data_IF_788682623669
#
_entry.id   IF_788682623669
#
_cell.length_a   1.000
_cell.length_b   1.000
_cell.length_c   1.000
_cell.angle_alpha   90.00
_cell.angle_beta   90.00
_cell.angle_gamma   90.00
#
_symmetry.space_group_name_H-M   'P 1'
#
loop_
_entity.id
_entity.type
_entity.pdbx_description
1 polymer ?
#
# COMPACT_ATOMS: atom_id res chain seq x y z
N UNK A 1 27.20 -3.01 -4.02
CA UNK A 1 26.42 -2.20 -3.59
C UNK A 1 25.15 -2.28 -3.03
N UNK A 2 24.52 -2.44 -2.03
CA UNK A 2 23.18 -2.45 -1.76
C UNK A 2 22.46 -1.44 -2.31
N UNK A 3 21.32 -1.48 -3.36
CA UNK A 3 20.54 -0.50 -3.99
C UNK A 3 19.16 -0.41 -3.05
N UNK A 4 18.95 -0.34 -1.98
CA UNK A 4 18.56 0.21 -0.83
C UNK A 4 17.74 1.78 -1.08
N UNK A 5 16.29 1.82 -0.87
CA UNK A 5 15.78 3.56 -1.11
C UNK A 5 16.21 4.17 0.28
N UNK A 6 16.88 5.24 -0.30
CA UNK A 6 16.88 6.04 0.89
C UNK A 6 16.08 6.17 2.00
N UNK A 7 15.01 6.07 2.28
CA UNK A 7 14.18 6.11 3.15
C UNK A 7 13.38 4.60 2.71
N UNK A 8 13.03 3.72 4.00
CA UNK A 8 11.79 2.50 4.03
C UNK A 8 11.08 2.92 4.78
N UNK A 9 9.84 2.69 4.51
CA UNK A 9 8.89 2.46 5.63
C UNK A 9 8.25 1.48 5.60
N UNK A 10 8.00 0.39 6.82
CA UNK A 10 7.07 -0.53 7.21
C UNK A 10 6.16 -0.41 7.64
N UNK A 11 4.79 -0.89 7.20
CA UNK A 11 3.69 -0.26 7.57
C UNK A 11 2.38 -0.86 7.59
N UNK A 12 1.66 -0.68 7.93
CA UNK A 12 0.19 -2.29 7.60
C UNK A 12 -1.44 -0.95 7.83
N UNK A 13 -1.94 -1.29 7.14
CA UNK A 13 -3.32 -0.36 6.86
C UNK A 13 -4.41 -0.92 8.47
N UNK A 14 -3.64 -1.92 8.84
CA UNK A 14 -4.32 -2.56 10.64
C UNK A 14 -3.74 -2.15 11.66
N UNK A 15 -2.55 -0.28 11.44
CA UNK A 15 -1.46 -0.14 12.52
C UNK A 15 -2.27 0.94 12.37
N UNK A 16 -2.58 1.61 13.59
CA UNK A 16 -2.71 3.16 13.77
C UNK A 16 -2.14 4.33 14.23
N UNK A 17 -0.77 3.91 14.60
CA UNK A 17 0.19 5.08 14.59
C UNK A 17 0.74 5.19 12.79
N UNK A 18 0.55 4.10 12.01
CA UNK A 18 0.82 4.53 10.59
C UNK A 18 -0.15 4.93 9.75
N UNK A 19 -2.02 4.76 10.18
CA UNK A 19 -2.32 5.99 9.73
C UNK A 19 -2.09 7.11 10.26
N UNK A 20 -1.80 7.43 11.41
CA UNK A 20 -1.84 8.50 11.86
C UNK A 20 -0.50 9.11 11.40
N UNK A 21 0.51 8.77 10.81
CA UNK A 21 1.87 9.31 10.22
C UNK A 21 1.61 9.90 9.09
N UNK A 22 0.54 8.43 7.94
CA UNK A 22 0.59 8.99 6.49
C UNK A 22 -0.54 9.69 6.48
N UNK A 23 -1.37 9.96 7.30
CA UNK A 23 -2.98 10.85 7.02
C UNK A 23 -3.15 11.90 8.20
N UNK A 24 -2.71 11.87 9.44
CA UNK A 24 -3.22 12.82 10.08
C UNK A 24 -1.75 14.20 10.96
N UNK A 25 -0.81 13.73 10.86
CA UNK A 25 0.18 14.28 11.46
C UNK A 25 1.47 14.46 10.44
N UNK A 26 1.37 13.74 9.12
CA UNK A 26 2.07 14.24 8.03
C UNK A 26 3.22 14.23 8.26
N UNK A 27 3.90 13.06 9.16
CA UNK A 27 5.22 12.60 9.36
C UNK A 27 5.68 12.09 7.78
N UNK A 28 5.04 11.07 7.12
CA UNK A 28 5.48 10.88 6.07
C UNK A 28 5.69 12.10 4.90
N UNK A 29 5.30 12.85 4.83
CA UNK A 29 5.11 14.09 4.33
C UNK A 29 6.63 15.27 4.74
N UNK A 30 6.45 14.99 5.67
CA UNK A 30 7.77 15.96 6.51
C UNK A 30 9.16 15.16 6.02
N UNK A 31 9.16 13.67 6.19
CA UNK A 31 9.99 12.60 5.67
C UNK A 31 10.43 13.06 4.13
N UNK A 32 9.48 13.16 3.08
CA UNK A 32 9.60 13.22 1.94
C UNK A 32 10.25 14.98 1.59
N UNK A 33 9.66 15.63 2.30
CA UNK A 33 10.35 16.84 1.90
C UNK A 33 11.50 17.22 2.52
N UNK A 34 12.14 16.71 3.13
CA UNK A 34 14.09 16.25 3.54
C UNK A 34 14.79 15.94 3.02
N UNK A 35 13.97 14.84 2.15
CA UNK A 35 14.84 14.10 1.15
C UNK A 35 16.19 14.68 0.05
N UNK A 36 17.02 14.44 -0.11
CA UNK A 36 17.76 15.02 -1.26
C UNK A 36 17.16 15.10 -2.54
N UNK A 37 17.25 15.54 -3.67
CA UNK A 37 17.23 15.51 -4.85
C UNK A 37 17.42 14.08 -5.12
N UNK A 38 16.97 13.61 -5.92
CA UNK A 38 16.99 12.10 -6.23
C UNK A 38 16.85 10.84 -5.26
N UNK A 39 16.79 10.84 -4.38
CA UNK A 39 16.51 10.21 -3.48
C UNK A 39 14.64 9.99 -3.27
N UNK A 40 14.58 8.88 -2.29
CA UNK A 40 12.77 7.99 -2.53
C UNK A 40 12.49 7.98 -1.05
N UNK A 41 11.56 7.74 -0.48
CA UNK A 41 10.68 7.14 0.28
C UNK A 41 10.01 6.05 -0.21
N UNK A 42 10.05 4.68 0.26
CA UNK A 42 9.55 3.69 -0.35
C UNK A 42 8.39 2.94 0.79
N UNK A 43 7.56 2.85 0.06
CA UNK A 43 6.69 1.89 1.85
C UNK A 43 6.88 0.25 1.26
N UNK A 44 6.66 -0.36 2.35
CA UNK A 44 6.38 -1.63 1.80
C UNK A 44 4.95 -2.15 3.27
N UNK A 45 3.97 -2.77 2.84
CA UNK A 45 2.97 -3.33 3.48
C UNK A 45 3.78 -4.96 4.44
N UNK A 46 3.59 -4.61 5.62
CA UNK A 46 3.81 -6.01 6.23
C UNK A 46 2.00 -6.99 6.73
N UNK A 47 2.69 -7.88 6.08
CA UNK A 47 1.14 -9.28 6.10
C UNK A 47 1.10 -9.69 7.32
N UNK A 48 1.78 -9.67 8.16
CA UNK A 48 1.11 -10.52 9.59
C UNK A 48 0.45 -9.23 10.21
N UNK A 49 -0.07 -8.40 10.06
CA UNK A 49 -1.01 -7.85 10.69
C UNK A 49 -2.55 -7.88 10.28
N UNK A 50 -3.52 -8.14 11.21
CA UNK A 50 -4.90 -8.26 10.69
C UNK A 50 -5.69 -9.18 9.84
N UNK A 51 -6.52 -9.52 9.72
CA UNK A 51 -7.36 -10.83 9.29
C UNK A 51 -7.06 -10.65 7.45
N UNK A 52 -7.16 -9.71 6.39
CA UNK A 52 -6.41 -9.44 5.34
C UNK A 52 -5.10 -9.08 5.20
N UNK A 53 -4.42 -9.17 5.81
CA UNK A 53 -2.83 -9.43 5.98
C UNK A 53 -1.90 -9.31 4.44
N UNK A 54 -2.25 -10.30 3.81
CA UNK A 54 -1.63 -10.79 2.95
C UNK A 54 -2.59 -10.11 1.86
N UNK A 55 -3.92 -9.98 1.94
CA UNK A 55 -4.79 -9.45 0.29
C UNK A 55 -3.84 -8.03 0.40
N UNK A 56 -4.00 -7.33 1.52
CA UNK A 56 -3.50 -5.92 1.71
C UNK A 56 -2.27 -5.59 0.88
N UNK A 57 -1.39 -6.59 1.60
CA UNK A 57 0.12 -6.73 0.71
C UNK A 57 0.52 -7.10 -0.59
N UNK A 58 -0.61 -7.65 -0.88
CA UNK A 58 -0.85 -7.90 -2.46
C UNK A 58 -1.73 -6.65 -3.09
N UNK A 59 -2.59 -6.09 -2.69
CA UNK A 59 -3.13 -4.96 -3.08
C UNK A 59 -2.36 -3.96 -3.07
N UNK A 60 -1.21 -3.16 -2.25
CA UNK A 60 -0.40 -2.97 -2.41
C UNK A 60 0.36 -2.75 -3.00
N UNK A 61 0.72 -4.15 -3.25
CA UNK A 61 2.53 -4.92 -4.21
C UNK A 61 1.85 -4.17 -5.83
N UNK A 62 0.44 -4.38 -6.10
CA UNK A 62 -0.48 -4.22 -7.37
C UNK A 62 -0.34 -2.31 -7.36
N UNK A 63 -0.37 -1.15 -6.48
CA UNK A 63 -0.26 -0.06 -6.62
C UNK A 63 0.92 0.68 -6.51
N UNK A 64 1.94 -0.37 -6.22
CA UNK A 64 3.18 0.04 -6.19
C UNK A 64 3.69 -0.15 -8.06
N UNK A 65 3.39 -1.36 -8.70
CA UNK A 65 3.27 -1.86 -9.74
C UNK A 65 2.83 -1.00 -10.68
N UNK A 66 1.52 -0.27 -10.24
CA UNK A 66 1.10 0.48 -11.19
C UNK A 66 1.10 2.09 -11.07
N UNK A 67 2.09 2.40 -9.77
CA UNK A 67 2.47 3.93 -8.99
C UNK A 67 1.05 4.48 -8.85
N UNK A 68 0.28 3.55 -8.26
CA UNK A 68 -1.08 4.31 -7.92
C UNK A 68 -0.76 4.17 -6.29
N UNK A 69 0.28 4.51 -5.64
CA UNK A 69 -0.04 4.23 -4.31
C UNK A 69 -0.17 5.36 -2.94
N UNK A 70 -0.49 6.38 -3.89
CA UNK A 70 -1.01 7.48 -3.01
C UNK A 70 -2.26 7.60 -2.72
N UNK A 71 -3.07 7.47 -3.83
CA UNK A 71 -4.63 7.26 -3.80
C UNK A 71 -4.87 5.80 -3.00
N UNK A 72 -4.20 4.99 -3.47
CA UNK A 72 -5.09 3.19 -2.63
C UNK A 72 -4.46 3.13 -1.44
N UNK A 73 -3.22 4.33 -1.22
CA UNK A 73 -2.80 4.55 0.51
C UNK A 73 -4.25 4.87 1.54
N UNK A 74 -4.37 6.12 0.85
CA UNK A 74 -5.35 6.86 1.55
C UNK A 74 -6.74 5.76 1.56
N UNK A 75 -7.60 5.67 0.32
CA UNK A 75 -8.56 4.82 0.49
C UNK A 75 -8.62 3.86 1.47
N UNK A 76 -7.24 3.07 1.62
CA UNK A 76 -7.69 1.79 2.23
C UNK A 76 -7.40 2.17 3.76
N UNK A 77 -6.90 3.30 4.15
CA UNK A 77 -6.70 3.83 5.48
C UNK A 77 -8.08 4.61 5.90
N UNK A 78 -8.87 4.85 4.96
CA UNK A 78 -10.14 5.48 4.90
C UNK A 78 -11.57 4.33 5.27
N UNK A 79 -10.91 3.62 4.43
CA UNK A 79 -11.96 2.03 4.35
C UNK A 79 -11.47 1.53 5.85
N UNK A 80 -10.43 1.22 6.33
CA UNK A 80 -9.97 0.09 7.39
C UNK A 80 -10.15 1.24 8.79
N UNK A 81 -9.51 2.63 8.75
CA UNK A 81 -9.62 3.28 9.82
C UNK A 81 -10.73 3.56 10.25
N UNK A 82 -11.10 4.62 9.03
CA UNK A 82 -12.61 6.15 9.12
C UNK A 82 -14.26 5.10 9.31
N UNK A 83 -14.23 4.23 7.84
CA UNK A 83 -15.34 3.87 7.50
C UNK A 83 -15.67 1.97 8.25
N UNK A 84 -14.71 1.51 8.40
CA UNK A 84 -14.21 0.27 9.01
C UNK A 84 -15.06 -0.79 7.91
N UNK A 85 -14.99 -0.74 7.00
CA UNK A 85 -15.82 -1.25 5.86
C UNK A 85 -15.01 -2.50 5.48
N UNK A 86 -13.30 -2.99 5.57
CA UNK A 86 -12.77 -3.48 5.11
C UNK A 86 -12.69 -5.26 5.73
N UNK A 87 -13.59 -6.12 5.31
CA UNK A 87 -13.66 -7.53 6.13
C UNK A 87 -13.45 -8.48 5.27
N UNK A 88 -13.66 -8.19 3.94
CA UNK A 88 -13.64 -9.38 2.62
C UNK A 88 -11.93 -9.17 1.84
N UNK A 89 -11.54 -9.82 1.08
CA UNK A 89 -10.79 -9.81 0.36
C UNK A 89 -11.89 -9.13 -0.84
N UNK A 90 -12.92 -9.55 -1.40
CA UNK A 90 -13.95 -8.24 -1.81
C UNK A 90 -13.86 -6.67 -1.34
N UNK A 91 -14.13 -6.75 -0.28
CA UNK A 91 -14.18 -5.47 0.27
C UNK A 91 -12.47 -5.07 -0.66
N UNK A 92 -11.30 -5.36 -0.46
CA UNK A 92 -10.18 -5.19 -0.94
C UNK A 92 -10.05 -4.71 -2.33
N UNK A 93 -10.86 -5.28 -2.94
CA UNK A 93 -10.68 -5.53 -4.37
C UNK A 93 -12.16 -4.10 -4.57
N UNK A 94 -12.65 -3.68 -4.08
CA UNK A 94 -14.11 -3.06 -4.25
C UNK A 94 -13.06 -1.38 -4.21
N UNK A 95 -12.44 -1.44 -2.97
CA UNK A 95 -11.85 0.17 -2.43
C UNK A 95 -10.50 -0.08 -3.39
N UNK A 96 -9.93 -0.93 -3.71
CA UNK A 96 -9.13 -0.82 -5.06
C UNK A 96 -9.65 -0.36 -6.42
N UNK A 97 -10.43 -0.80 -7.06
CA UNK A 97 -10.84 -0.55 -8.10
C UNK A 97 -11.34 1.32 -8.37
N UNK A 98 -12.36 1.37 -7.01
CA UNK A 98 -13.09 2.52 -6.57
C UNK A 98 -12.11 3.65 -6.70
N UNK A 99 -10.62 3.29 -6.00
CA UNK A 99 -9.36 4.66 -5.62
C UNK A 99 -8.46 4.72 -7.28
N UNK A 100 -8.66 3.67 -8.05
CA UNK A 100 -7.50 3.81 -10.00
C UNK A 100 -8.71 3.89 -10.83
N UNK A 101 -10.21 3.79 -10.36
CA UNK A 101 -10.95 3.54 -11.74
C UNK A 101 -10.51 2.18 -12.61
N UNK A 102 -9.62 1.41 -12.53
CA UNK A 102 -9.86 -0.07 -13.27
C UNK A 102 -10.67 -0.72 -13.11
N UNK A 103 -10.98 -1.87 -14.34
CA UNK A 103 -11.91 -2.60 -14.31
C UNK A 103 -11.97 -3.69 -13.28
N UNK A 104 -13.26 -4.73 -12.77
CA UNK A 104 -12.83 -5.97 -12.48
C UNK A 104 -12.02 -6.78 -13.10
N UNK A 105 -12.18 -7.01 -14.84
CA UNK A 105 -11.09 -7.96 -15.20
C UNK A 105 -10.17 -7.74 -15.20
N UNK A 106 -9.24 -5.70 -15.17
CA UNK A 106 -8.03 -5.76 -15.16
C UNK A 106 -7.50 -6.06 -13.94
N UNK A 107 -8.32 -6.00 -12.96
CA UNK A 107 -7.90 -6.11 -10.88
C UNK A 107 -7.48 -7.62 -11.60
N UNK A 108 -8.87 -8.38 -11.32
CA UNK A 108 -8.13 -9.64 -11.96
C UNK A 108 -7.79 -10.55 -12.03
N UNK A 109 -6.93 -9.83 -13.34
CA UNK A 109 -5.61 -9.99 -14.37
C UNK A 109 -4.26 -9.91 -13.59
N UNK A 110 -4.69 -8.40 -13.43
CA UNK A 110 -2.79 -7.75 -12.45
C UNK A 110 -2.52 -8.27 -11.37
N UNK A 111 -3.45 -8.38 -10.73
CA UNK A 111 -3.00 -8.47 -9.09
C UNK A 111 -2.33 -10.29 -9.30
N UNK A 112 -2.55 -10.85 -10.08
CA UNK A 112 -2.30 -12.21 -10.01
C UNK A 112 -0.76 -12.36 -11.20
N UNK A 113 -0.45 -10.72 -11.68
CA UNK A 113 0.71 -11.29 -12.45
C UNK A 113 2.07 -11.28 -11.97
N UNK A 114 3.19 -11.55 -12.58
CA UNK A 114 4.23 -11.97 -11.99
C UNK A 114 5.03 -10.90 -11.62
N UNK A 115 4.80 -9.80 -11.75
CA UNK A 115 5.28 -8.32 -11.60
C UNK A 115 4.81 -8.19 -9.87
N UNK A 116 3.43 -8.67 -9.81
CA UNK A 116 3.06 -8.49 -8.57
C UNK A 116 3.34 -9.52 -7.56
N UNK A 117 3.23 -10.36 -7.87
CA UNK A 117 4.08 -11.69 -7.01
C UNK A 117 5.47 -11.25 -7.13
N UNK A 118 6.44 -10.67 -7.70
CA UNK A 118 7.83 -10.43 -8.05
C UNK A 118 7.51 -9.04 -6.36
N UNK A 119 6.89 -8.46 -6.29
CA UNK A 119 6.82 -7.35 -5.55
C UNK A 119 5.91 -7.50 -4.01
N UNK A 120 5.36 -8.41 -4.35
CA UNK A 120 4.68 -9.13 -2.76
C UNK A 120 6.06 -9.91 -1.94
N UNK A 121 6.91 -10.77 -2.75
CA UNK A 121 7.91 -11.33 -2.41
C UNK A 121 9.19 -10.30 -2.12
N UNK A 122 8.86 -8.89 -2.42
CA UNK A 122 10.03 -8.43 -2.31
C UNK A 122 9.67 -7.40 -0.85
N UNK A 123 8.74 -7.42 -0.67
CA UNK A 123 7.75 -7.14 0.97
C UNK A 123 8.18 -7.75 2.15
N UNK A 124 7.86 -9.07 1.51
CA UNK A 124 8.10 -9.72 2.66
C UNK A 124 9.41 -10.56 2.86
N UNK A 125 10.08 -9.80 2.55
CA UNK A 125 12.24 -10.26 2.68
C UNK A 125 12.39 -9.18 4.19
#
# INVERSE_FOLDING_TARGET
MADAPAVVEFFSFYCPPCYAFSQTMGVDQAIRHVLPQGDRMVKYHVSLLGPLGHELTRAWALAMVMKETDVVEKAFFTAGMVEKRLHSPDDVRRVFMSATGISRAEYDRSIKSPAVNDMVALQER
#
